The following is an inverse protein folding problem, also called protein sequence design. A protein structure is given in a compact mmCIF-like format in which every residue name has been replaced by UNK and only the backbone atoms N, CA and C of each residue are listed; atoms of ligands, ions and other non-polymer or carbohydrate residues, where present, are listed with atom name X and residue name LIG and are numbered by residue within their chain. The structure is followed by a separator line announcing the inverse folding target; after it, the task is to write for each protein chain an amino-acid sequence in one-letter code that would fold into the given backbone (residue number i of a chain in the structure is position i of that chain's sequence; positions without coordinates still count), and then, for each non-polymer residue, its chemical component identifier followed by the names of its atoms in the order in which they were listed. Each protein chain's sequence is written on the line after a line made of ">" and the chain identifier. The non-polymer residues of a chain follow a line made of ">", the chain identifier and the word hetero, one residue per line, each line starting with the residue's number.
data_IF_010375179767
#
_entry.id   IF_010375179767
#
_cell.length_a   1.000
_cell.length_b   1.000
_cell.length_c   1.000
_cell.angle_alpha   90.00
_cell.angle_beta   90.00
_cell.angle_gamma   90.00
#
_symmetry.space_group_name_H-M   'P 1'
#
loop_
_entity.id
_entity.type
_entity.pdbx_description
1 polymer ?
#
# COMPACT_ATOMS: atom_id res chain seq x y z
N UNK A 1 -0.19 16.10 -2.44
CA UNK A 1 0.30 14.68 -1.87
C UNK A 1 -0.27 14.29 -0.82
N UNK A 2 -0.62 12.85 -0.78
CA UNK A 2 -1.49 11.94 0.01
C UNK A 2 -0.25 11.84 1.46
N UNK A 3 -0.54 11.68 2.70
CA UNK A 3 0.10 11.48 3.83
C UNK A 3 -0.35 9.58 3.77
N UNK A 4 0.84 8.76 4.53
CA UNK A 4 0.12 7.59 4.29
C UNK A 4 1.00 7.03 5.73
N UNK A 5 -0.04 6.28 6.35
CA UNK A 5 -0.15 5.79 7.53
C UNK A 5 -0.57 4.16 7.41
N UNK A 6 -0.10 3.34 8.19
CA UNK A 6 -0.51 2.26 8.38
C UNK A 6 -2.00 1.79 9.24
N UNK A 7 -2.82 0.85 9.13
CA UNK A 7 -3.48 0.80 9.76
C UNK A 7 -3.51 0.21 11.37
N UNK A 8 -2.38 -0.59 11.85
CA UNK A 8 -1.88 -1.44 12.93
C UNK A 8 -0.06 -1.58 12.89
N UNK A 9 -0.23 -1.52 14.39
CA UNK A 9 1.56 -2.03 14.43
C UNK A 9 2.37 -2.90 14.02
N UNK A 10 1.46 -3.50 13.28
CA UNK A 10 1.85 -5.22 13.10
C UNK A 10 2.41 -4.96 10.88
N UNK A 11 1.38 -4.00 10.51
CA UNK A 11 1.25 -4.10 9.29
C UNK A 11 2.34 -2.85 9.14
N UNK A 12 2.77 -1.99 10.41
CA UNK A 12 3.65 -1.18 10.18
C UNK A 12 5.09 -1.39 10.35
N UNK A 13 5.40 -2.41 11.41
CA UNK A 13 6.79 -3.39 11.42
C UNK A 13 6.83 -4.16 10.17
N UNK A 14 5.92 -4.87 9.31
CA UNK A 14 6.42 -5.57 8.17
C UNK A 14 6.71 -4.90 6.92
N UNK A 15 6.12 -3.78 7.08
CA UNK A 15 6.61 -2.68 6.02
C UNK A 15 7.94 -2.14 5.94
N UNK A 16 7.79 -1.45 7.27
CA UNK A 16 9.59 -1.39 7.87
C UNK A 16 10.29 -2.29 7.39
N UNK A 17 10.07 -3.27 7.74
CA UNK A 17 11.32 -4.49 7.34
C UNK A 17 11.44 -4.85 6.07
N UNK A 18 10.30 -4.41 4.99
CA UNK A 18 10.32 -4.54 3.70
C UNK A 18 11.36 -3.16 2.86
N UNK A 19 11.32 -2.23 3.99
CA UNK A 19 12.04 -0.36 3.16
C UNK A 19 13.14 -0.56 3.74
N UNK A 20 13.84 -1.01 4.85
CA UNK A 20 14.74 -1.78 5.51
C UNK A 20 15.74 -2.26 4.10
N UNK A 21 15.14 -3.99 3.62
CA UNK A 21 15.39 -5.06 2.67
C UNK A 21 15.31 -4.82 1.44
N UNK A 22 15.14 -3.88 0.90
CA UNK A 22 14.53 -3.74 -0.19
C UNK A 22 14.82 -2.19 -0.98
N UNK A 23 15.52 -2.22 -1.77
CA UNK A 23 15.82 -0.32 -2.35
C UNK A 23 14.63 0.27 -2.48
N UNK A 24 13.43 -0.02 -3.63
CA UNK A 24 13.06 0.22 -4.49
C UNK A 24 11.14 0.72 -3.27
N UNK A 25 10.95 -0.21 -2.66
CA UNK A 25 10.25 0.02 -1.61
C UNK A 25 9.44 1.64 -1.48
N UNK A 26 10.55 2.39 -1.19
CA UNK A 26 10.24 3.50 -0.58
C UNK A 26 10.16 4.20 -1.57
N UNK A 27 10.92 3.70 -3.03
CA UNK A 27 10.49 4.73 -4.12
C UNK A 27 8.98 4.80 -4.49
N UNK A 28 8.27 3.22 -4.48
CA UNK A 28 6.97 2.87 -4.60
C UNK A 28 6.34 3.98 -3.83
N UNK A 29 6.26 3.57 -2.65
CA UNK A 29 5.33 4.38 -2.00
C UNK A 29 5.76 5.36 -1.90
N UNK A 30 6.87 6.47 -2.57
CA UNK A 30 6.34 7.78 -2.57
C UNK A 30 5.60 8.43 -3.89
N UNK A 31 6.09 7.20 -5.01
CA UNK A 31 5.17 7.27 -5.88
C UNK A 31 3.12 7.03 -6.05
N UNK A 32 3.22 5.81 -4.65
CA UNK A 32 2.13 6.54 -4.41
C UNK A 32 1.37 7.38 -3.67
N UNK A 33 2.10 8.18 -2.57
CA UNK A 33 1.75 8.97 -2.12
C UNK A 33 1.46 10.38 -3.58
N UNK A 34 2.01 10.06 -4.57
CA UNK A 34 1.57 11.19 -5.52
C UNK A 34 -0.07 10.78 -6.16
N UNK A 35 0.21 9.23 -6.46
CA UNK A 35 -1.57 9.53 -6.93
C UNK A 35 -1.64 7.71 -6.62
N UNK A 36 -2.26 7.71 -5.73
CA UNK A 36 -2.91 6.48 -5.18
C UNK A 36 -3.73 5.24 -6.38
N UNK A 37 -4.00 6.12 -7.22
CA UNK A 37 -4.98 5.25 -7.80
C UNK A 37 -5.01 4.68 -9.15
N UNK A 38 -3.38 5.36 -9.86
CA UNK A 38 -2.51 4.37 -10.93
C UNK A 38 -1.48 4.00 -10.22
N UNK A 39 -0.79 4.46 -8.89
CA UNK A 39 0.65 3.81 -9.09
C UNK A 39 0.56 2.82 -8.84
N UNK A 40 1.79 2.60 -9.58
CA UNK A 40 2.53 0.92 -9.15
C UNK A 40 1.03 0.14 -9.71
N UNK A 41 0.85 0.24 -10.83
CA UNK A 41 -0.48 -0.94 -10.71
C UNK A 41 -1.85 -0.79 -10.19
N UNK A 42 -1.99 0.33 -9.50
CA UNK A 42 -2.85 0.63 -8.47
C UNK A 42 -4.17 0.00 -9.19
N UNK A 43 -4.98 -0.73 -8.57
CA UNK A 43 -6.79 -1.47 -8.94
C UNK A 43 -7.57 -1.40 -7.64
N UNK A 44 -8.48 -1.22 -8.00
CA UNK A 44 -10.13 -1.82 -6.73
C UNK A 44 -9.99 -3.38 -7.07
N UNK A 45 -10.20 -3.48 -5.62
CA UNK A 45 -10.43 -5.05 -4.90
C UNK A 45 -12.16 -5.08 -5.11
N UNK A 46 -12.29 -6.80 -5.29
CA UNK A 46 -13.60 -6.61 -5.52
C UNK A 46 -14.49 -7.69 -4.24
N UNK A 47 -15.31 -8.15 -4.25
CA UNK A 47 -15.89 -9.15 -3.20
C UNK A 47 -15.56 -8.55 -2.15
N UNK A 48 -15.34 -9.44 -0.89
CA UNK A 48 -14.76 -9.06 0.55
C UNK A 48 -14.25 -8.16 0.51
N UNK A 49 -13.45 -8.09 -0.49
CA UNK A 49 -12.69 -6.18 -0.33
C UNK A 49 -12.80 -5.34 -0.73
N UNK A 50 -14.34 -5.40 -1.07
CA UNK A 50 -14.99 -4.13 -1.45
C UNK A 50 -14.26 -2.92 -1.62
N UNK A 51 -13.94 -1.88 -2.21
CA UNK A 51 -14.06 -0.74 -1.56
C UNK A 51 -12.49 -0.40 -0.76
N UNK A 52 -11.30 -1.35 -0.92
CA UNK A 52 -10.17 -1.12 -1.02
C UNK A 52 -9.42 -1.70 -2.28
N UNK A 53 -7.66 -0.72 -1.98
CA UNK A 53 -7.16 -1.28 -3.25
C UNK A 53 -6.08 -1.87 -3.32
N UNK A 54 -5.06 -2.09 -4.18
CA UNK A 54 -4.25 -2.80 -4.39
C UNK A 54 -2.88 -2.43 -5.16
N UNK A 55 -1.57 -2.24 -4.86
CA UNK A 55 -0.83 -2.02 -5.22
C UNK A 55 0.45 -3.00 -5.42
N UNK A 56 1.88 -3.06 -6.45
CA UNK A 56 3.19 -3.54 -6.36
C UNK A 56 3.56 -2.35 -5.67
N UNK A 57 4.36 -2.85 -4.79
CA UNK A 57 5.84 -2.33 -3.90
C UNK A 57 6.50 -2.97 -4.30
N UNK A 58 7.08 -4.13 -5.34
CA UNK A 58 8.31 -4.66 -5.84
C UNK A 58 7.82 -6.08 -6.04
N UNK A 59 9.10 -6.74 -7.01
CA UNK A 59 8.80 -7.96 -7.58
C UNK A 59 7.51 -8.80 -7.29
N UNK A 60 7.54 -9.23 -6.07
CA UNK A 60 6.25 -9.78 -5.51
C UNK A 60 5.74 -9.34 -4.04
N UNK A 61 6.22 -8.29 -3.51
CA UNK A 61 5.41 -7.26 -2.93
C UNK A 61 4.39 -6.74 -3.00
N UNK A 62 3.17 -6.84 -2.31
CA UNK A 62 1.79 -6.06 -2.96
C UNK A 62 1.25 -4.72 -1.41
N UNK A 63 0.43 -3.74 -1.66
CA UNK A 63 -0.23 -3.78 -0.29
C UNK A 63 -1.42 -3.43 -0.80
N UNK A 64 -2.17 -3.66 0.36
CA UNK A 64 -3.74 -3.65 0.56
C UNK A 64 -3.63 -2.24 1.43
N UNK A 65 -4.79 -1.10 0.48
CA UNK A 65 -5.02 0.19 1.19
C UNK A 65 -5.83 0.99 0.89
N UNK A 66 -6.78 1.27 1.97
CA UNK A 66 -7.74 2.45 1.56
C UNK A 66 -7.48 4.23 1.41
N UNK A 67 -8.02 4.33 0.48
CA UNK A 67 -8.20 6.16 0.37
C UNK A 67 -9.17 6.59 0.81
N UNK A 68 -8.49 7.68 1.85
CA UNK A 68 -9.78 8.29 2.78
C UNK A 68 -9.02 10.13 2.08
N UNK A 69 -9.99 10.32 0.86
CA UNK A 69 -10.38 11.29 0.39
C UNK A 69 -10.54 12.95 1.32
N UNK A 70 -11.39 12.33 2.14
CA UNK A 70 -11.48 13.41 3.13
C UNK A 70 -10.41 14.09 3.38
N UNK A 71 -9.27 13.35 4.27
CA UNK A 71 -8.50 13.81 5.10
C UNK A 71 -7.02 13.47 3.95
N UNK A 72 -7.38 13.17 2.39
CA UNK A 72 -6.06 12.88 1.72
C UNK A 72 -4.68 12.15 2.33
N UNK A 73 -5.37 10.99 2.81
CA UNK A 73 -4.58 10.25 3.56
C UNK A 73 -4.71 8.56 3.16
N UNK A 74 -3.74 7.79 2.78
CA UNK A 74 -3.97 6.28 2.31
C UNK A 74 -3.45 5.49 3.47
N UNK A 75 -4.17 4.99 3.77
CA UNK A 75 -4.12 3.92 4.85
C UNK A 75 -4.02 2.30 4.62
N UNK A 76 -2.39 1.72 4.61
CA UNK A 76 -2.43 0.39 4.38
C UNK A 76 -2.24 -0.18 5.62
N UNK A 77 -3.20 -1.69 4.80
CA UNK A 77 -4.36 -2.40 6.13
C UNK A 77 -2.78 -3.86 6.17
N UNK A 78 -2.66 -3.93 4.67
CA UNK A 78 -1.24 -5.65 4.98
C UNK A 78 -0.46 -4.88 3.33
N UNK A 79 0.16 -5.73 3.59
CA UNK A 79 2.02 -5.46 3.13
C UNK A 79 2.57 -7.00 2.65
N UNK A 80 2.56 -7.67 1.59
CA UNK A 80 3.31 -9.01 1.73
C UNK A 80 3.13 -9.99 0.31
N UNK A 81 2.94 -11.21 0.19
CA UNK A 81 3.29 -11.40 -0.57
C UNK A 81 1.83 -11.92 -1.51
N UNK A 82 1.26 -12.27 -2.93
CA UNK A 82 -0.09 -12.52 -2.79
C UNK A 82 -0.84 -13.21 -1.76
N UNK A 83 -0.45 -13.67 -0.53
CA UNK A 83 -1.34 -14.54 0.10
C UNK A 83 -1.97 -13.39 0.83
N UNK A 84 -1.79 -12.27 1.09
CA UNK A 84 -2.66 -11.37 1.61
C UNK A 84 -3.41 -11.54 1.45
N UNK A 85 -4.00 -11.73 -0.22
CA UNK A 85 -5.65 -11.36 0.05
C UNK A 85 -6.65 -12.33 0.54
#
# INVERSE_FOLDING_TARGET
>A
MYQLFTANSKTEKILREYINSRENIKNKLDKLKENPYKANSAHQLHGKLKGKWACWLGSNIRAIYIIDLKNHQIIIEAVGTHKIY
#
